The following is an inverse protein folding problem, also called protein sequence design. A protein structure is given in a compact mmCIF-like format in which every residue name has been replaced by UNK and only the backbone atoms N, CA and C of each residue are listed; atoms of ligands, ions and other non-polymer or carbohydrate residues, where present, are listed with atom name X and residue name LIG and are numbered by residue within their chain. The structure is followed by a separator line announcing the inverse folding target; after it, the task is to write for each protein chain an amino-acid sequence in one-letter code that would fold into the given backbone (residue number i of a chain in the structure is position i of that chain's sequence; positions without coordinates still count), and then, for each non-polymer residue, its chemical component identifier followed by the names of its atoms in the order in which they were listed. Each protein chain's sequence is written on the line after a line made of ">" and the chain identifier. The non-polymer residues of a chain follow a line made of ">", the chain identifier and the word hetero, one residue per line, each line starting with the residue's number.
data_IF_824055908398
#
_entry.id   IF_824055908398
#
_cell.length_a   1.000
_cell.length_b   1.000
_cell.length_c   1.000
_cell.angle_alpha   90.00
_cell.angle_beta   90.00
_cell.angle_gamma   90.00
#
_symmetry.space_group_name_H-M   'P 1'
#
loop_
_entity.id
_entity.type
_entity.pdbx_description
1 polymer ?
#
# COMPACT_ATOMS: atom_id res chain seq x y z
N UNK A 1 -15.97 -1.75 -9.55
CA UNK A 1 -15.41 -1.58 -8.31
C UNK A 1 -15.17 -0.45 -7.88
N UNK A 2 -15.96 -0.22 -7.21
CA UNK A 2 -16.07 1.32 -6.44
C UNK A 2 -14.58 1.49 -5.09
N UNK A 3 -13.39 2.56 -5.33
CA UNK A 3 -12.96 2.68 -4.80
C UNK A 3 -12.37 4.72 -4.49
N UNK A 4 -13.45 4.31 -3.19
CA UNK A 4 -13.76 6.13 -2.23
C UNK A 4 -12.43 6.36 -2.37
N UNK A 5 -12.28 8.23 -3.04
CA UNK A 5 -11.31 8.91 -2.50
C UNK A 5 -11.43 9.62 -1.53
N UNK A 6 -10.72 9.78 -0.62
CA UNK A 6 -10.84 10.51 0.86
C UNK A 6 -10.88 12.01 0.70
N UNK A 7 -11.21 12.33 -0.95
CA UNK A 7 -11.20 13.89 -0.33
C UNK A 7 -12.45 14.12 -0.72
N UNK A 8 -12.84 13.86 -1.76
CA UNK A 8 -14.79 14.03 -2.00
C UNK A 8 -15.43 12.85 -1.61
N UNK A 9 -16.54 13.19 -0.79
CA UNK A 9 -17.56 12.16 -0.47
C UNK A 9 -18.21 11.41 -1.16
N UNK A 10 -18.33 11.53 -2.74
CA UNK A 10 -18.69 11.37 -3.62
C UNK A 10 -17.64 9.77 -4.03
N UNK A 11 -18.87 8.79 -3.83
CA UNK A 11 -18.16 7.55 -4.55
C UNK A 11 -17.49 6.98 -5.62
N UNK A 12 -16.83 6.68 -6.08
CA UNK A 12 -16.43 6.43 -7.08
C UNK A 12 -17.36 5.92 -8.15
N UNK A 13 -17.86 6.75 -8.97
CA UNK A 13 -18.74 6.18 -10.34
C UNK A 13 -17.90 6.98 -11.48
N UNK A 14 -16.76 6.43 -11.40
CA UNK A 14 -16.13 6.33 -12.94
C UNK A 14 -17.44 6.06 -13.57
N UNK A 15 -18.22 6.62 -14.32
CA UNK A 15 -19.18 6.81 -15.69
C UNK A 15 -17.70 6.94 -17.01
N UNK A 16 -16.40 7.10 -17.33
CA UNK A 16 -15.60 6.87 -17.37
C UNK A 16 -14.40 6.20 -17.46
N UNK A 17 -14.52 4.89 -16.44
CA UNK A 17 -13.87 3.73 -16.38
C UNK A 17 -13.81 3.08 -17.83
N UNK A 18 -13.36 3.46 -18.88
CA UNK A 18 -13.30 3.13 -19.91
C UNK A 18 -12.01 2.55 -19.82
N UNK A 19 -12.21 1.31 -19.35
CA UNK A 19 -11.00 0.19 -19.48
C UNK A 19 -9.65 0.64 -20.18
N UNK A 20 -8.97 1.39 -19.13
CA UNK A 20 -7.59 1.83 -19.54
C UNK A 20 -6.97 0.82 -18.87
N UNK A 21 -6.68 -0.40 -19.52
CA UNK A 21 -6.00 -1.63 -19.14
C UNK A 21 -4.42 -1.14 -18.83
N UNK A 22 -4.16 -0.66 -17.82
CA UNK A 22 -2.34 -0.60 -17.82
C UNK A 22 -1.64 -1.67 -17.87
N UNK A 23 -0.71 -1.77 -18.81
CA UNK A 23 0.01 -2.58 -18.30
C UNK A 23 0.99 -2.83 -17.27
N UNK A 24 0.86 -3.72 -16.50
CA UNK A 24 1.53 -3.88 -15.17
C UNK A 24 3.04 -4.74 -15.83
N UNK A 25 3.32 -4.91 -16.68
CA UNK A 25 4.75 -4.96 -16.90
C UNK A 25 5.40 -3.70 -17.29
N UNK A 26 4.69 -2.69 -17.64
CA UNK A 26 5.22 -1.16 -17.94
C UNK A 26 5.57 -0.44 -16.59
N UNK A 27 6.94 0.31 -16.48
CA UNK A 27 7.19 0.94 -15.26
C UNK A 27 6.34 2.11 -15.30
N UNK A 28 5.17 2.48 -14.41
CA UNK A 28 4.52 3.31 -14.14
C UNK A 28 5.60 5.12 -14.02
N UNK A 29 6.94 4.85 -13.96
CA UNK A 29 7.29 6.02 -13.43
C UNK A 29 8.27 6.71 -14.47
N UNK A 30 8.55 5.60 -15.68
CA UNK A 30 9.65 5.95 -16.55
C UNK A 30 9.28 5.28 -18.05
N UNK A 31 7.58 4.50 -17.87
CA UNK A 31 7.55 3.64 -19.21
C UNK A 31 8.28 2.65 -19.74
N UNK A 32 9.32 2.66 -19.16
CA UNK A 32 9.56 1.12 -19.45
C UNK A 32 9.24 -0.10 -19.36
N UNK A 33 9.22 -0.66 -20.97
CA UNK A 33 8.69 -2.20 -21.16
C UNK A 33 9.52 -3.02 -20.29
N UNK A 34 8.51 -4.37 -19.50
CA UNK A 34 9.61 -5.11 -19.77
C UNK A 34 9.01 -6.52 -19.70
N UNK A 35 9.41 -7.56 -20.03
CA UNK A 35 9.09 -8.83 -20.38
C UNK A 35 8.31 -9.62 -19.88
N UNK A 36 7.96 -9.24 -17.96
CA UNK A 36 7.40 -9.95 -17.39
C UNK A 36 7.02 -9.10 -16.15
N UNK A 37 6.06 -9.08 -15.17
CA UNK A 37 5.52 -8.62 -14.16
C UNK A 37 7.37 -8.41 -13.28
N UNK A 38 7.87 -9.66 -12.87
CA UNK A 38 8.96 -9.55 -12.18
C UNK A 38 10.09 -8.68 -12.32
N UNK A 39 10.50 -8.85 -14.17
CA UNK A 39 11.18 -7.68 -14.29
C UNK A 39 11.70 -6.36 -14.04
N UNK A 40 9.73 -5.96 -14.07
CA UNK A 40 9.37 -5.01 -14.32
C UNK A 40 9.47 -4.24 -12.59
N UNK A 41 9.40 -5.20 -11.44
CA UNK A 41 9.21 -4.61 -10.14
C UNK A 41 10.58 -4.84 -9.81
N UNK A 42 11.55 -5.42 -10.20
CA UNK A 42 13.10 -5.11 -9.79
C UNK A 42 13.74 -4.22 -10.03
N UNK A 43 13.08 -3.76 -11.51
CA UNK A 43 13.43 -2.08 -12.34
C UNK A 43 13.17 -1.06 -11.49
N UNK A 44 11.96 -1.30 -11.10
CA UNK A 44 11.24 -0.51 -10.17
C UNK A 44 12.13 -0.10 -8.74
N UNK A 45 12.20 -1.44 -8.24
CA UNK A 45 13.26 -1.04 -7.05
C UNK A 45 14.41 -0.42 -7.11
N UNK A 46 14.93 -0.91 -8.26
CA UNK A 46 16.29 -0.55 -8.59
C UNK A 46 16.45 0.80 -9.32
N UNK A 47 16.14 1.07 -9.89
CA UNK A 47 15.95 2.47 -10.36
C UNK A 47 15.45 3.88 -9.94
N UNK A 48 13.96 2.78 -9.15
CA UNK A 48 12.88 4.30 -8.83
C UNK A 48 13.12 3.90 -7.25
N UNK A 49 13.50 2.50 -6.33
CA UNK A 49 13.87 3.00 -5.06
C UNK A 49 12.20 2.30 -4.49
N UNK A 50 11.07 2.02 -5.66
CA UNK A 50 9.73 1.23 -5.45
C UNK A 50 10.05 0.21 -4.62
N UNK A 51 9.26 -0.23 -3.79
CA UNK A 51 8.88 -1.20 -2.42
C UNK A 51 7.46 -1.23 -1.94
N UNK A 52 7.39 -2.43 -2.26
CA UNK A 52 5.67 -2.91 -1.90
C UNK A 52 6.22 -3.87 -0.51
N UNK A 53 5.77 -3.41 0.88
CA UNK A 53 5.76 -3.51 2.21
C UNK A 53 4.90 -5.25 1.91
N UNK A 54 5.56 -6.17 2.72
CA UNK A 54 4.36 -7.19 3.73
C UNK A 54 4.39 -8.08 2.50
N UNK A 55 5.17 -8.25 1.62
CA UNK A 55 4.65 -8.89 0.07
C UNK A 55 4.75 -10.20 0.53
N UNK A 56 4.71 -11.03 1.83
CA UNK A 56 4.09 -12.42 1.73
C UNK A 56 2.74 -12.35 2.14
N UNK A 57 1.88 -11.43 2.10
CA UNK A 57 0.46 -11.03 2.47
C UNK A 57 -0.09 -10.30 1.16
N UNK A 58 1.00 -9.88 0.33
CA UNK A 58 -0.34 -9.75 -0.92
C UNK A 58 -0.60 -10.46 -1.89
N UNK A 59 -2.05 -10.38 -2.08
CA UNK A 59 -2.80 -11.11 -2.85
C UNK A 59 -2.55 -11.43 -3.92
N UNK A 60 -2.17 -10.26 -5.12
CA UNK A 60 -2.07 -9.87 -5.93
C UNK A 60 -1.14 -9.04 -6.27
N UNK A 61 -0.08 -8.63 -7.07
CA UNK A 61 1.25 -7.77 -7.04
C UNK A 61 0.42 -7.03 -8.34
N UNK A 62 0.09 -7.76 -9.25
CA UNK A 62 -0.51 -7.36 -10.58
C UNK A 62 -2.08 -6.63 -9.95
N UNK A 63 -3.15 -6.91 -9.52
CA UNK A 63 -3.80 -5.59 -9.30
C UNK A 63 -3.38 -4.28 -8.61
N UNK A 64 -2.66 -4.75 -7.65
CA UNK A 64 -1.57 -4.10 -6.80
C UNK A 64 -1.48 -2.71 -7.81
N UNK A 65 -0.18 -3.11 -8.69
CA UNK A 65 0.64 -2.59 -9.77
C UNK A 65 -0.60 -1.72 -11.02
N UNK A 66 -1.27 -2.36 -11.14
CA UNK A 66 -2.43 -1.35 -12.14
C UNK A 66 -3.29 -0.15 -11.28
N UNK A 67 -3.16 -0.47 -10.07
CA UNK A 67 -3.88 0.37 -9.15
C UNK A 67 -3.22 1.53 -9.01
N UNK A 68 -2.43 1.25 -8.56
CA UNK A 68 -0.92 2.82 -8.08
C UNK A 68 -1.01 2.40 -9.65
N UNK A 69 -0.60 2.33 -10.70
CA UNK A 69 -0.41 2.65 -12.27
C UNK A 69 -1.27 3.96 -12.47
N UNK A 70 -2.52 3.48 -12.24
CA UNK A 70 -3.45 4.55 -12.74
C UNK A 70 -3.46 5.88 -11.30
N UNK A 71 -3.69 5.56 -10.18
CA UNK A 71 -3.22 7.19 -9.43
C UNK A 71 -2.34 7.47 -9.97
N UNK A 72 -0.93 7.53 -10.54
CA UNK A 72 0.05 7.69 -10.98
C UNK A 72 0.10 8.61 -12.43
N UNK A 73 -0.62 7.32 -13.24
CA UNK A 73 -0.50 8.00 -15.30
C UNK A 73 -1.81 8.36 -14.96
N UNK A 74 -3.14 8.44 -14.74
CA UNK A 74 -4.01 9.04 -15.23
C UNK A 74 -4.83 10.22 -13.70
N UNK A 75 -4.69 9.92 -12.67
CA UNK A 75 -5.09 11.05 -11.88
C UNK A 75 -3.78 12.14 -11.27
N UNK A 76 -2.63 11.74 -11.35
CA UNK A 76 -1.61 12.44 -11.32
C UNK A 76 -1.55 12.82 -10.02
N UNK A 77 -1.76 11.76 -9.15
CA UNK A 77 -1.01 11.71 -7.56
C UNK A 77 0.24 11.18 -7.11
N UNK A 78 0.21 11.32 -6.64
CA UNK A 78 1.96 11.36 -5.79
C UNK A 78 1.75 10.10 -4.93
N UNK A 79 2.21 8.56 -4.73
CA UNK A 79 1.88 7.98 -3.56
C UNK A 79 1.79 7.80 -2.55
N UNK A 80 2.69 8.82 -1.75
CA UNK A 80 3.25 9.17 -0.37
C UNK A 80 2.47 10.51 0.34
N UNK A 81 2.58 11.23 -0.87
CA UNK A 81 2.14 12.63 -0.27
C UNK A 81 0.28 12.50 0.40
N UNK A 82 0.17 12.68 1.37
CA UNK A 82 -1.04 12.66 2.19
C UNK A 82 -1.95 13.84 1.22
N UNK A 83 -3.07 13.05 1.90
CA UNK A 83 -4.89 13.91 1.16
C UNK A 83 -4.40 15.60 0.67
N UNK A 84 -3.24 16.55 1.94
CA UNK A 84 -3.08 17.86 1.38
C UNK A 84 -2.12 17.93 -0.10
N UNK A 85 -1.92 17.11 -0.74
CA UNK A 85 -1.33 16.77 -1.94
C UNK A 85 -2.60 16.68 -3.23
N UNK A 86 -3.30 17.98 -3.52
CA UNK A 86 -3.69 18.22 -4.69
C UNK A 86 -2.93 17.53 -5.98
N UNK A 87 -3.79 16.78 -6.78
CA UNK A 87 -3.50 16.41 -8.11
C UNK A 87 -2.71 17.06 -8.58
N UNK A 88 -1.14 16.55 -9.86
CA UNK A 88 -0.09 17.81 -10.09
C UNK A 88 -0.72 17.69 -11.55
N UNK A 89 -0.50 18.83 -12.35
CA UNK A 89 -0.54 19.55 -13.81
C UNK A 89 0.03 18.70 -14.64
N UNK A 90 0.19 17.60 -14.04
CA UNK A 90 0.66 16.46 -15.23
C UNK A 90 1.35 15.51 -15.10
N UNK A 91 1.54 14.52 -16.05
CA UNK A 91 2.44 12.94 -15.33
C UNK A 91 3.63 13.73 -15.01
N UNK A 92 4.22 14.29 -16.21
CA UNK A 92 5.68 14.81 -15.93
C UNK A 92 5.67 15.31 -14.67
N UNK A 93 4.89 16.05 -13.93
CA UNK A 93 5.13 16.82 -12.80
C UNK A 93 5.05 15.42 -11.24
N UNK A 94 4.45 14.66 -11.79
CA UNK A 94 4.30 13.56 -10.47
C UNK A 94 5.74 13.16 -10.68
N UNK A 95 5.55 12.48 -11.87
CA UNK A 95 7.15 11.64 -11.51
C UNK A 95 8.22 12.54 -11.34
N UNK A 96 8.41 13.57 -11.81
CA UNK A 96 9.54 14.35 -10.94
C UNK A 96 9.36 14.62 -10.07
N UNK A 97 8.51 15.31 -9.07
CA UNK A 97 8.16 15.29 -7.97
C UNK A 97 8.10 13.67 -6.84
N UNK A 98 8.01 12.72 -7.56
CA UNK A 98 8.12 11.65 -6.82
C UNK A 98 9.64 11.52 -7.07
N UNK A 99 10.41 11.46 -7.76
CA UNK A 99 11.59 11.09 -7.90
C UNK A 99 12.52 11.75 -7.19
N UNK A 100 12.16 13.09 -7.35
CA UNK A 100 13.40 14.11 -6.27
C UNK A 100 13.20 13.97 -4.72
N UNK A 101 11.80 13.67 -4.15
CA UNK A 101 11.49 13.31 -2.88
C UNK A 101 11.52 11.88 -2.65
N UNK A 102 11.61 10.83 -3.13
CA UNK A 102 11.93 9.73 -2.99
C UNK A 102 10.74 9.02 -2.48
N UNK A 103 9.06 9.50 -3.29
CA UNK A 103 8.13 9.03 -2.72
C UNK A 103 7.76 8.35 -3.82
N UNK A 104 8.31 7.47 -3.77
CA UNK A 104 8.77 5.87 -5.04
C UNK A 104 7.96 4.84 -4.27
N UNK A 105 7.18 5.37 -3.02
CA UNK A 105 6.92 4.00 -2.25
C UNK A 105 5.14 4.25 -1.67
N UNK A 106 4.62 3.10 -1.10
CA UNK A 106 3.21 3.11 -1.35
C UNK A 106 3.01 3.48 0.07
N UNK A 107 2.50 4.80 0.84
CA UNK A 107 2.35 4.45 2.38
C UNK A 107 1.73 3.19 3.21
N UNK A 108 2.28 3.35 4.28
CA UNK A 108 1.86 1.78 5.07
C UNK A 108 1.97 1.98 5.95
N UNK A 109 1.07 2.00 7.21
CA UNK A 109 1.17 1.92 8.70
C UNK A 109 1.22 3.34 9.38
N UNK A 110 1.52 4.77 8.27
CA UNK A 110 2.24 5.83 8.94
C UNK A 110 0.87 7.14 8.49
N UNK A 111 -0.21 6.71 8.20
CA UNK A 111 -1.48 7.20 7.29
C UNK A 111 -2.41 7.47 7.99
N UNK A 112 -3.34 8.64 7.32
CA UNK A 112 -4.61 8.22 8.12
C UNK A 112 -5.57 6.74 8.36
N UNK A 113 -6.43 6.58 8.66
CA UNK A 113 -7.67 5.22 8.47
C UNK A 113 -7.58 5.08 7.19
N UNK A 114 -8.10 6.41 6.62
CA UNK A 114 -8.74 6.50 5.05
C UNK A 114 -7.99 5.74 3.85
N UNK A 115 -6.50 6.39 3.86
CA UNK A 115 -5.23 5.72 3.14
C UNK A 115 -5.15 4.64 3.19
N UNK A 116 -4.89 4.24 4.74
CA UNK A 116 -5.02 2.52 4.85
C UNK A 116 -5.80 1.62 4.64
N UNK A 117 -6.87 2.11 4.12
CA UNK A 117 -8.36 1.06 4.03
C UNK A 117 -8.42 0.85 2.56
N UNK A 118 -7.46 1.90 1.76
CA UNK A 118 -7.41 1.93 0.07
C UNK A 118 -7.13 0.50 -0.12
N UNK A 119 -5.91 0.39 0.40
CA UNK A 119 -4.70 -0.60 0.31
C UNK A 119 -5.08 -1.90 0.59
N UNK A 120 -5.64 -2.01 1.78
CA UNK A 120 -6.65 -3.22 2.70
C UNK A 120 -6.73 -4.29 1.81
N UNK A 121 -7.27 -3.71 0.62
CA UNK A 121 -8.30 -4.90 -0.14
C UNK A 121 -7.25 -5.46 -0.97
N UNK A 122 -5.53 -5.31 -1.06
CA UNK A 122 -4.95 -5.88 -1.62
C UNK A 122 -4.08 -6.74 -0.89
N UNK A 123 -4.07 -6.80 0.42
CA UNK A 123 -3.66 -7.86 1.11
C UNK A 123 -4.53 -8.47 2.00
N UNK A 124 -4.09 -10.13 2.18
CA UNK A 124 -4.12 -10.41 3.53
C UNK A 124 -3.79 -11.33 4.36
N UNK A 125 -3.91 -10.14 5.48
CA UNK A 125 -3.54 -10.60 6.85
C UNK A 125 -4.00 -11.54 7.59
N UNK A 126 -4.98 -11.90 7.42
CA UNK A 126 -6.23 -13.25 8.02
C UNK A 126 -5.24 -14.04 8.44
N UNK A 127 -4.74 -14.70 7.85
CA UNK A 127 -3.30 -15.77 8.20
C UNK A 127 -2.22 -15.53 9.50
N UNK A 128 -1.99 -14.26 9.36
CA UNK A 128 -0.84 -13.78 10.31
C UNK A 128 -1.81 -13.65 11.52
N UNK A 129 -2.91 -13.60 12.37
CA UNK A 129 -3.60 -14.09 13.26
C UNK A 129 -3.68 -15.05 13.26
N UNK A 130 -3.12 -16.20 13.82
CA UNK A 130 -3.28 -17.52 14.47
C UNK A 130 -2.67 -18.06 16.08
N UNK A 131 -3.60 -18.78 16.72
CA UNK A 131 -3.17 -19.33 17.96
C UNK A 131 -2.26 -19.85 18.21
N UNK A 132 -2.23 -19.96 19.49
CA UNK A 132 -1.24 -20.99 20.01
C UNK A 132 -0.87 -22.42 19.03
N UNK A 133 -2.28 -22.60 18.95
CA UNK A 133 -2.48 -24.14 18.48
C UNK A 133 -2.42 -24.21 16.51
N UNK A 134 -1.84 -22.59 16.28
CA UNK A 134 -2.44 -22.87 15.00
C UNK A 134 -3.20 -22.08 13.99
N UNK A 135 -4.56 -22.18 14.72
CA UNK A 135 -6.26 -21.56 14.07
C UNK A 135 -6.49 -20.55 14.29
N UNK A 136 -7.03 -20.10 13.03
CA UNK A 136 -7.11 -18.56 12.66
C UNK A 136 -7.97 -18.07 13.61
N UNK A 137 -7.36 -16.76 14.02
CA UNK A 137 -8.29 -16.18 14.71
C UNK A 137 -8.93 -15.27 14.26
N UNK A 138 -10.55 -15.26 14.52
CA UNK A 138 -11.20 -14.86 13.95
C UNK A 138 -11.98 -13.59 15.00
N UNK A 139 -12.38 -12.69 14.55
CA UNK A 139 -12.45 -10.88 15.25
C UNK A 139 -13.77 -11.80 15.54
N UNK A 140 -14.07 -11.66 16.67
CA UNK A 140 -15.84 -12.05 17.62
C UNK A 140 -16.14 -10.68 17.28
N UNK A 141 -17.40 -9.99 16.39
CA UNK A 141 -17.89 -8.85 16.67
C UNK A 141 -18.78 -9.09 17.73
N UNK A 142 -17.84 -8.76 18.96
CA UNK A 142 -18.60 -8.12 20.49
C UNK A 142 -17.78 -6.76 20.92
N UNK A 143 -19.20 -5.72 20.54
CA UNK A 143 -18.82 -4.48 20.84
C UNK A 143 -18.53 -3.80 22.45
N UNK A 144 -18.03 -5.01 22.80
CA UNK A 144 -18.06 -4.46 24.41
C UNK A 144 -16.29 -4.46 24.89
N UNK A 145 -15.38 -5.03 24.30
CA UNK A 145 -14.33 -5.06 24.96
C UNK A 145 -13.41 -3.80 24.29
N UNK A 146 -13.28 -2.99 24.90
CA UNK A 146 -12.58 -1.55 24.64
C UNK A 146 -11.32 -1.56 25.17
N UNK A 147 -10.59 -2.16 24.67
CA UNK A 147 -8.47 -2.46 24.97
C UNK A 147 -8.19 -0.84 25.36
N UNK A 148 -8.08 -0.37 25.95
CA UNK A 148 -7.23 0.84 26.50
C UNK A 148 -5.74 0.40 26.33
N UNK A 149 -5.63 1.05 25.34
CA UNK A 149 -4.11 1.36 25.82
C UNK A 149 -3.52 2.35 26.12
N UNK A 150 -3.09 2.46 27.35
CA UNK A 150 -3.16 3.21 28.47
C UNK A 150 -2.02 3.88 27.87
N UNK A 151 -2.13 5.59 27.70
CA UNK A 151 -1.49 6.37 27.52
C UNK A 151 -0.45 6.70 28.47
N UNK A 152 0.13 5.74 29.46
CA UNK A 152 1.02 6.15 30.33
C UNK A 152 2.37 4.87 29.53
N UNK A 153 3.72 5.84 29.60
CA UNK A 153 4.69 5.23 28.64
C UNK A 153 4.97 3.90 29.61
N UNK A 154 4.85 2.53 29.11
CA UNK A 154 5.05 1.39 29.62
C UNK A 154 6.28 0.76 29.32
N UNK A 155 7.55 0.61 30.09
CA UNK A 155 9.26 0.95 29.82
C UNK A 155 8.71 -0.87 28.54
N UNK A 156 9.36 -1.26 27.75
CA UNK A 156 9.31 -1.86 27.09
C UNK A 156 10.82 -2.51 27.17
N UNK A 157 10.93 -3.94 28.46
CA UNK A 157 12.26 -4.84 29.18
C UNK A 157 11.90 -5.91 28.03
N UNK A 158 12.85 -6.45 26.90
CA UNK A 158 12.88 -6.90 25.47
C UNK A 158 13.85 -7.92 26.56
N UNK A 159 13.52 -9.05 27.60
CA UNK A 159 14.21 -10.11 27.79
C UNK A 159 14.94 -11.20 26.92
N UNK A 160 16.03 -10.90 26.68
CA UNK A 160 16.73 -11.31 25.58
C UNK A 160 16.58 -13.54 26.00
N UNK A 161 16.35 -14.16 25.45
CA UNK A 161 16.04 -15.70 25.63
C UNK A 161 17.51 -15.99 25.43
N UNK A 162 18.69 -16.35 25.99
CA UNK A 162 19.76 -16.67 25.95
C UNK A 162 19.37 -18.02 26.02
N UNK A 163 19.50 -18.84 25.20
CA UNK A 163 19.87 -20.47 25.02
C UNK A 163 21.11 -20.66 24.63
N UNK A 164 21.42 -20.90 26.65
CA UNK A 164 22.89 -21.50 26.45
C UNK A 164 22.97 -22.78 26.04
N UNK A 165 23.40 -22.78 24.61
CA UNK A 165 24.19 -24.03 24.27
C UNK A 165 25.66 -24.53 25.09
N UNK A 166 25.68 -24.88 25.91
CA UNK A 166 26.93 -26.00 26.04
C UNK A 166 26.65 -26.81 25.76
#
# INVERSE_FOLDING_TARGET
>A
MMYSCGLCSEGYRSSKAREEVLDPSCCFMCDLEHNNLESCMVHMHKQHGFFIPDVEYLMDPRRLLTYIGLKVKRDFMCLYCNDRCHSFGSLEAVRKHMEAKSHCKVHYGDGSEDEEAELEEFYYYSSSYVDADGKQLIAVDDTSNTIELGRGGSELVITRRNDGKT
#
